data_IF_443065222534
#
_entry.id   IF_443065222534
#
_cell.length_a   1.000
_cell.length_b   1.000
_cell.length_c   1.000
_cell.angle_alpha   90.00
_cell.angle_beta   90.00
_cell.angle_gamma   90.00
#
_symmetry.space_group_name_H-M   'P 1'
#
loop_
_entity.id
_entity.type
_entity.pdbx_description
1 polymer ?
#
# COMPACT_ATOMS: atom_id res chain seq x y z
N UNK A 1 4.89 -28.83 -17.76
CA UNK A 1 4.40 -29.35 -16.26
C UNK A 1 4.71 -30.02 -16.03
N UNK A 2 6.24 -30.22 -15.07
CA UNK A 2 6.52 -31.18 -14.60
C UNK A 2 6.05 -31.34 -13.35
N UNK A 3 5.50 -31.89 -12.70
CA UNK A 3 4.56 -32.26 -11.67
C UNK A 3 5.28 -31.89 -10.00
N UNK A 4 4.44 -30.96 -9.62
CA UNK A 4 4.75 -30.37 -7.95
C UNK A 4 5.84 -31.37 -7.14
N UNK A 5 6.88 -30.72 -7.07
CA UNK A 5 7.96 -31.35 -5.82
C UNK A 5 7.74 -31.22 -4.49
N UNK A 6 7.12 -32.44 -4.00
CA UNK A 6 7.33 -32.75 -2.70
C UNK A 6 6.15 -32.16 -1.80
N UNK A 7 5.08 -32.52 -1.61
CA UNK A 7 4.34 -32.50 0.02
C UNK A 7 5.73 -33.28 1.50
N UNK A 8 5.72 -32.17 1.74
CA UNK A 8 6.52 -32.25 3.14
C UNK A 8 5.10 -31.36 3.91
N UNK A 9 4.66 -32.01 5.02
CA UNK A 9 4.06 -31.40 5.95
C UNK A 9 4.25 -29.82 5.76
N UNK A 10 3.68 -28.94 6.23
CA UNK A 10 3.41 -27.40 6.44
C UNK A 10 4.57 -26.66 5.39
N UNK A 11 4.90 -27.39 4.22
CA UNK A 11 5.68 -26.62 2.79
C UNK A 11 4.25 -26.32 1.81
N UNK A 12 4.16 -25.40 1.41
CA UNK A 12 3.83 -24.63 0.48
C UNK A 12 3.92 -25.48 -1.18
N UNK A 13 2.84 -25.65 -1.90
CA UNK A 13 2.74 -25.94 -3.05
C UNK A 13 3.01 -24.49 -3.99
N UNK A 14 4.79 -25.33 -5.03
CA UNK A 14 5.26 -24.22 -5.57
C UNK A 14 4.74 -24.19 -6.87
N UNK A 15 4.05 -23.54 -7.53
CA UNK A 15 4.14 -23.18 -9.05
C UNK A 15 4.98 -22.48 -9.97
N UNK A 16 6.67 -22.59 -10.08
CA UNK A 16 7.45 -21.86 -11.06
C UNK A 16 6.96 -22.00 -12.13
N UNK A 17 7.13 -20.82 -12.48
CA UNK A 17 6.61 -20.76 -14.10
C UNK A 17 8.22 -20.34 -15.13
N UNK A 18 9.29 -20.26 -14.44
CA UNK A 18 10.85 -20.56 -15.24
C UNK A 18 10.84 -19.35 -15.64
N UNK A 19 10.44 -18.12 -14.98
CA UNK A 19 10.29 -16.84 -16.56
C UNK A 19 10.05 -17.27 -17.74
N UNK A 20 8.92 -18.41 -18.22
CA UNK A 20 8.12 -17.86 -19.63
C UNK A 20 6.66 -18.62 -18.75
N UNK A 21 6.25 -17.10 -18.58
CA UNK A 21 4.67 -16.70 -18.54
C UNK A 21 4.26 -16.27 -17.29
N UNK A 22 2.78 -16.87 -17.42
CA UNK A 22 2.13 -16.63 -16.39
C UNK A 22 1.77 -17.92 -15.53
N UNK A 23 1.64 -17.92 -14.48
CA UNK A 23 0.62 -18.89 -13.82
C UNK A 23 -1.20 -19.11 -14.17
N UNK A 24 -1.59 -18.46 -14.06
CA UNK A 24 -2.79 -18.26 -14.43
C UNK A 24 -3.24 -17.02 -14.66
N UNK A 25 -4.35 -16.97 -15.91
CA UNK A 25 -5.22 -15.95 -16.33
C UNK A 25 -7.18 -16.18 -15.88
N UNK A 26 -7.63 -15.10 -15.48
CA UNK A 26 -9.16 -14.99 -15.12
C UNK A 26 -9.52 -14.48 -16.22
N UNK A 27 -10.10 -14.90 -17.17
CA UNK A 27 -10.88 -14.10 -18.36
C UNK A 27 -12.08 -14.40 -19.19
N UNK A 28 -12.87 -15.36 -18.37
CA UNK A 28 -13.99 -16.01 -18.59
C UNK A 28 -15.58 -16.05 -18.17
N UNK A 29 -15.01 -15.13 -16.88
CA UNK A 29 -16.14 -14.62 -15.95
C UNK A 29 -16.02 -15.35 -14.49
N UNK A 30 -14.81 -15.72 -14.40
CA UNK A 30 -14.16 -16.63 -12.88
C UNK A 30 -14.68 -15.54 -11.61
N UNK A 31 -15.50 -16.06 -10.69
CA UNK A 31 -16.56 -15.41 -9.53
C UNK A 31 -15.75 -15.49 -8.36
N UNK A 32 -15.75 -15.13 -7.40
CA UNK A 32 -15.14 -15.21 -5.80
C UNK A 32 -14.89 -16.83 -5.33
N UNK A 33 -15.87 -17.90 -5.95
CA UNK A 33 -15.72 -18.70 -6.25
C UNK A 33 -14.31 -19.48 -6.47
N UNK A 34 -14.09 -19.16 -7.70
CA UNK A 34 -12.57 -19.35 -8.00
C UNK A 34 -11.27 -18.93 -7.01
N UNK A 35 -10.94 -20.22 -6.71
CA UNK A 35 -10.37 -19.88 -5.60
C UNK A 35 -8.91 -20.50 -5.86
N UNK A 36 -7.83 -19.57 -5.84
CA UNK A 36 -6.16 -20.11 -5.54
C UNK A 36 -5.93 -19.91 -3.73
N UNK A 37 -5.54 -20.76 -3.48
CA UNK A 37 -5.28 -21.24 -2.11
C UNK A 37 -4.15 -21.58 -2.01
N UNK A 38 -3.15 -21.28 -1.11
CA UNK A 38 -2.32 -21.99 -0.52
C UNK A 38 -0.92 -22.43 -1.48
N UNK A 39 -0.90 -21.64 -2.28
CA UNK A 39 0.51 -21.36 -3.41
C UNK A 39 1.99 -20.02 -3.30
N UNK A 40 2.80 -21.21 -3.78
CA UNK A 40 4.46 -20.01 -3.73
C UNK A 40 3.78 -20.52 -5.49
N UNK A 41 3.60 -18.65 -5.99
CA UNK A 41 3.71 -18.92 -7.07
C UNK A 41 4.86 -17.69 -7.89
N UNK A 42 5.74 -18.52 -8.45
CA UNK A 42 7.22 -17.67 -8.58
C UNK A 42 7.64 -17.95 -9.90
N UNK A 43 8.56 -16.77 -9.89
CA UNK A 43 9.46 -16.28 -11.35
C UNK A 43 8.54 -16.63 -12.59
N UNK A 44 7.09 -16.02 -12.75
CA UNK A 44 6.60 -15.34 -13.51
C UNK A 44 7.26 -14.46 -14.68
N UNK A 45 7.11 -14.33 -16.12
CA UNK A 45 7.53 -13.23 -16.87
C UNK A 45 6.62 -13.37 -17.92
N UNK A 46 5.58 -11.78 -17.72
CA UNK A 46 4.95 -12.13 -18.63
C UNK A 46 4.35 -10.26 -19.08
N UNK A 47 4.08 -9.89 -20.38
CA UNK A 47 3.69 -8.51 -20.75
C UNK A 47 3.33 -7.97 -19.48
N UNK A 48 2.07 -8.57 -18.94
CA UNK A 48 1.11 -8.02 -17.92
C UNK A 48 0.88 -9.03 -17.04
N UNK A 49 0.38 -9.03 -15.95
CA UNK A 49 0.23 -9.81 -14.61
C UNK A 49 1.50 -10.95 -15.32
N UNK A 50 3.11 -10.43 -14.28
CA UNK A 50 4.04 -11.70 -14.27
C UNK A 50 3.58 -13.44 -13.63
N UNK A 51 2.74 -13.43 -12.76
CA UNK A 51 2.02 -14.43 -12.30
C UNK A 51 0.38 -14.82 -12.77
N UNK A 52 -0.88 -13.51 -12.91
CA UNK A 52 -1.99 -13.49 -12.82
C UNK A 52 -2.18 -12.37 -13.58
N UNK A 53 -3.23 -12.50 -14.19
CA UNK A 53 -3.59 -11.46 -15.02
C UNK A 53 -5.32 -11.88 -15.35
N UNK A 54 -5.81 -10.71 -14.13
CA UNK A 54 -7.50 -10.81 -14.18
C UNK A 54 -8.03 -9.76 -15.03
N UNK A 55 -9.30 -10.33 -16.00
CA UNK A 55 -9.72 -9.76 -16.95
C UNK A 55 -11.49 -10.01 -16.71
N UNK A 56 -11.94 -8.98 -16.40
CA UNK A 56 -13.95 -8.95 -15.99
C UNK A 56 -13.95 -10.00 -15.00
N UNK A 57 -13.19 -10.32 -14.11
CA UNK A 57 -13.19 -11.55 -13.50
C UNK A 57 -13.22 -11.34 -12.09
N UNK A 58 -13.59 -11.89 -10.78
CA UNK A 58 -13.05 -11.31 -9.40
C UNK A 58 -12.52 -13.16 -8.91
N UNK A 59 -11.96 -14.11 -8.94
CA UNK A 59 -11.00 -14.65 -8.36
C UNK A 59 -11.01 -14.74 -7.14
N UNK A 60 -10.83 -15.27 -5.95
CA UNK A 60 -10.04 -15.36 -4.59
C UNK A 60 -8.86 -15.82 -4.74
N UNK A 61 -7.87 -15.11 -3.94
CA UNK A 61 -6.42 -15.59 -4.01
C UNK A 61 -6.38 -15.74 -2.34
N UNK A 62 -6.31 -16.41 -1.77
CA UNK A 62 -5.87 -17.01 -0.28
C UNK A 62 -4.52 -17.32 0.10
N UNK A 63 -4.11 -17.00 0.88
CA UNK A 63 -3.29 -17.53 1.80
C UNK A 63 -1.47 -17.88 0.56
N UNK A 64 -1.15 -16.78 -0.24
CA UNK A 64 -0.68 -17.36 -1.10
C UNK A 64 0.75 -16.40 -1.35
N UNK A 65 1.63 -16.88 -1.64
CA UNK A 65 3.11 -16.10 -2.12
C UNK A 65 3.57 -15.83 -3.49
N UNK A 66 3.36 -14.38 -3.48
CA UNK A 66 4.24 -14.12 -5.01
C UNK A 66 5.63 -13.88 -4.93
N UNK A 67 6.14 -14.28 -5.72
CA UNK A 67 7.82 -14.31 -5.57
C UNK A 67 8.73 -13.93 -6.40
N UNK A 68 9.38 -12.66 -6.70
CA UNK A 68 9.95 -12.51 -8.34
C UNK A 68 9.56 -12.59 -9.06
N UNK A 69 8.18 -12.41 -9.58
CA UNK A 69 7.35 -12.29 -10.73
C UNK A 69 7.98 -11.16 -11.31
N UNK A 70 7.90 -11.23 -12.53
CA UNK A 70 8.07 -10.02 -13.59
C UNK A 70 6.97 -9.53 -14.65
N UNK A 71 6.68 -8.39 -14.68
CA UNK A 71 6.34 -7.78 -15.80
C UNK A 71 6.67 -7.01 -16.83
N UNK A 72 6.33 -6.79 -18.17
CA UNK A 72 6.99 -5.90 -18.66
C UNK A 72 6.47 -4.41 -19.06
N UNK A 73 5.23 -4.43 -18.68
CA UNK A 73 4.38 -3.42 -18.44
C UNK A 73 3.40 -3.30 -17.52
N UNK A 74 2.90 -4.18 -16.92
CA UNK A 74 1.48 -3.76 -15.98
C UNK A 74 1.36 -4.76 -14.53
N UNK A 75 1.93 -4.50 -13.38
CA UNK A 75 1.82 -5.66 -12.52
C UNK A 75 2.37 -7.07 -12.49
N UNK A 76 3.66 -7.00 -11.93
CA UNK A 76 5.10 -7.37 -11.98
C UNK A 76 4.36 -9.28 -11.33
N UNK A 77 3.38 -8.93 -10.01
CA UNK A 77 3.03 -10.66 -9.61
C UNK A 77 1.53 -10.43 -10.70
N UNK A 78 0.69 -9.26 -10.50
CA UNK A 78 -0.85 -9.38 -10.83
C UNK A 78 -1.63 -7.73 -11.38
N UNK A 79 -2.03 -8.10 -12.88
CA UNK A 79 -2.38 -6.80 -13.39
C UNK A 79 -4.13 -7.55 -13.42
N UNK A 80 -4.92 -6.15 -12.66
CA UNK A 80 -6.25 -6.59 -12.97
C UNK A 80 -6.38 -5.27 -13.75
N UNK A 81 -7.74 -5.79 -14.42
CA UNK A 81 -7.85 -5.10 -15.61
C UNK A 81 -9.16 -5.37 -16.05
N UNK A 82 -9.55 -4.17 -16.90
CA UNK A 82 -11.54 -4.06 -17.28
C UNK A 82 -12.39 -4.31 -15.76
N UNK A 83 -12.46 -3.92 -14.85
CA UNK A 83 -13.35 -4.66 -13.99
C UNK A 83 -13.03 -6.22 -13.53
N UNK A 84 -11.28 -6.23 -13.53
CA UNK A 84 -10.89 -7.27 -12.98
C UNK A 84 -10.52 -7.19 -11.77
N UNK A 85 -11.54 -7.38 -10.01
CA UNK A 85 -11.41 -6.99 -9.02
C UNK A 85 -11.19 -8.72 -8.04
N UNK A 86 -9.99 -9.05 -8.33
CA UNK A 86 -9.96 -10.72 -7.08
C UNK A 86 -10.23 -9.77 -5.58
N UNK A 87 -10.29 -10.89 -4.89
CA UNK A 87 -10.54 -10.82 -3.20
C UNK A 87 -8.75 -11.16 -3.22
N UNK A 88 -7.90 -10.54 -2.71
CA UNK A 88 -6.90 -10.91 -2.12
C UNK A 88 -6.37 -10.83 -0.82
N UNK A 89 -6.30 -11.88 -0.16
CA UNK A 89 -6.11 -12.34 1.26
C UNK A 89 -5.73 -12.70 1.73
N UNK A 90 -4.86 -12.25 3.04
CA UNK A 90 -3.84 -13.42 3.76
C UNK A 90 -2.71 -13.44 2.91
N UNK A 91 -1.85 -12.72 1.67
CA UNK A 91 -1.13 -12.91 0.73
C UNK A 91 0.56 -12.03 0.94
N UNK A 92 1.46 -13.01 0.44
CA UNK A 92 2.65 -12.14 0.24
C UNK A 92 2.94 -11.58 -1.32
N UNK A 93 3.54 -10.36 -1.50
CA UNK A 93 4.29 -10.02 -2.86
C UNK A 93 5.44 -9.55 -2.27
N UNK A 94 6.84 -10.52 -2.55
CA UNK A 94 8.12 -10.31 -2.39
C UNK A 94 8.70 -10.25 -3.89
N UNK A 95 9.88 -9.25 -4.22
CA UNK A 95 10.38 -9.07 -4.99
C UNK A 95 9.58 -8.75 -6.43
N UNK A 96 8.48 -9.00 -6.51
CA UNK A 96 7.82 -8.95 -8.22
C UNK A 96 7.91 -7.53 -8.36
N UNK A 97 8.30 -7.20 -9.72
CA UNK A 97 8.53 -6.25 -10.45
C UNK A 97 7.77 -5.82 -12.06
N UNK A 98 8.31 -4.91 -12.40
CA UNK A 98 8.28 -3.93 -14.09
C UNK A 98 9.29 -3.75 -14.79
N UNK A 99 9.06 -3.82 -15.38
CA UNK A 99 10.55 -3.49 -16.77
C UNK A 99 10.14 -2.13 -17.20
N UNK A 100 9.05 -2.19 -17.63
CA UNK A 100 8.74 -0.44 -18.57
C UNK A 100 8.35 0.05 -17.80
N UNK A 101 6.85 -0.45 -17.22
CA UNK A 101 5.87 0.55 -16.80
C UNK A 101 6.05 0.57 -15.12
N UNK A 102 4.14 0.20 -14.63
CA UNK A 102 4.10 0.18 -13.60
C UNK A 102 3.34 -0.71 -13.00
N UNK A 103 3.37 -0.64 -11.56
CA UNK A 103 2.94 -1.88 -10.39
C UNK A 103 3.91 -2.79 -9.80
N UNK A 104 4.85 -2.46 -9.25
CA UNK A 104 5.84 -3.81 -9.42
C UNK A 104 5.24 -4.89 -9.13
N UNK A 105 4.39 -4.93 -8.04
CA UNK A 105 3.65 -6.07 -7.11
C UNK A 105 2.02 -6.00 -8.15
N UNK A 106 1.07 -4.96 -8.27
CA UNK A 106 -0.41 -5.33 -8.62
C UNK A 106 -0.62 -3.89 -9.22
N UNK A 107 -0.98 -4.35 -10.62
CA UNK A 107 -1.30 -3.18 -11.25
C UNK A 107 -2.96 -3.38 -11.28
N UNK A 108 -3.71 -2.06 -11.06
CA UNK A 108 -5.18 -1.96 -11.59
C UNK A 108 -5.50 -0.82 -12.37
N UNK A 109 -6.15 -0.98 -13.66
CA UNK A 109 -6.96 -0.28 -14.50
C UNK A 109 -8.12 -0.62 -14.91
N UNK A 110 -8.96 0.46 -14.40
CA UNK A 110 -10.54 0.69 -14.25
C UNK A 110 -10.50 -0.80 -12.80
N UNK A 111 -10.40 -0.96 -12.36
CA UNK A 111 -10.66 -2.22 -11.21
C UNK A 111 -10.07 -1.97 -9.83
N UNK A 112 -11.25 -2.51 -9.16
CA UNK A 112 -10.93 -2.12 -7.50
C UNK A 112 -10.81 -3.38 -6.85
N UNK A 113 -9.72 -4.52 -6.76
CA UNK A 113 -9.43 -5.35 -6.00
C UNK A 113 -10.01 -5.27 -4.63
N UNK A 114 -9.73 -6.17 -3.89
CA UNK A 114 -10.01 -5.92 -2.20
C UNK A 114 -8.75 -6.97 -1.61
N UNK A 115 -7.89 -5.97 -1.01
CA UNK A 115 -6.94 -6.58 -0.32
C UNK A 115 -6.21 -6.41 0.58
N UNK A 116 -6.79 -7.44 1.69
CA UNK A 116 -6.67 -7.63 2.98
C UNK A 116 -5.54 -8.42 3.37
N UNK A 117 -5.03 -8.08 4.47
CA UNK A 117 -4.30 -8.82 5.36
C UNK A 117 -3.01 -9.00 4.63
N UNK A 118 -2.79 -8.40 3.59
CA UNK A 118 -1.28 -8.43 2.62
C UNK A 118 0.08 -7.89 3.08
N UNK A 119 1.05 -8.45 2.76
CA UNK A 119 2.18 -7.77 3.09
C UNK A 119 3.02 -7.91 1.61
N UNK A 120 3.33 -6.46 1.45
CA UNK A 120 3.90 -6.06 0.37
C UNK A 120 5.31 -5.76 0.30
N UNK A 121 6.26 -6.74 0.20
CA UNK A 121 7.88 -6.63 0.33
C UNK A 121 9.11 -6.30 -0.58
N UNK A 122 9.53 -5.22 -0.90
CA UNK A 122 10.94 -5.13 -1.51
C UNK A 122 10.74 -4.95 -3.11
N UNK A 123 8.93 -5.15 -3.50
CA UNK A 123 8.25 -4.85 -4.72
C UNK A 123 9.05 -3.76 -5.75
N UNK A 124 8.95 -3.46 -6.78
CA UNK A 124 10.14 -2.44 -7.78
C UNK A 124 9.05 -2.29 -8.78
N UNK A 125 9.51 -0.69 -9.59
CA UNK A 125 9.12 -0.43 -10.60
C UNK A 125 9.65 0.58 -10.99
N UNK A 126 9.84 -0.04 -12.37
CA UNK A 126 11.25 0.78 -13.28
C UNK A 126 10.15 2.27 -13.79
N UNK A 127 8.96 2.74 -13.29
CA UNK A 127 8.30 3.83 -13.54
C UNK A 127 7.54 4.13 -12.00
N UNK A 128 6.57 4.01 -12.05
CA UNK A 128 5.55 4.51 -10.68
C UNK A 128 5.01 3.22 -10.13
N UNK A 129 4.47 3.55 -8.97
CA UNK A 129 3.87 2.57 -7.82
C UNK A 129 4.51 0.89 -7.97
N UNK A 130 5.54 1.23 -7.10
CA UNK A 130 6.73 0.16 -6.15
C UNK A 130 5.88 -1.31 -6.16
N UNK A 131 4.62 -0.68 -5.21
CA UNK A 131 3.83 -2.06 -4.83
C UNK A 131 2.64 -2.24 -6.19
N UNK A 132 1.79 -0.74 -6.00
CA UNK A 132 0.33 -1.06 -6.47
C UNK A 132 0.73 0.43 -7.25
N UNK A 133 -0.27 0.40 -8.38
CA UNK A 133 -0.56 0.79 -9.39
C UNK A 133 -1.62 1.21 -9.40
N UNK A 134 -2.76 1.99 -9.17
CA UNK A 134 -4.03 2.34 -9.98
C UNK A 134 -4.51 3.05 -11.08
N UNK A 135 -4.90 3.30 -11.82
CA UNK A 135 -5.18 3.93 -13.56
C UNK A 135 -7.06 4.02 -13.37
N UNK A 136 -7.18 5.13 -14.31
CA UNK A 136 -8.68 5.92 -14.39
C UNK A 136 -9.38 4.89 -13.51
N UNK A 137 -10.19 5.52 -12.63
CA UNK A 137 -11.20 5.50 -11.64
C UNK A 137 -10.97 4.20 -10.66
N UNK A 138 -9.98 3.38 -10.74
CA UNK A 138 -9.27 2.12 -9.87
C UNK A 138 -9.23 2.81 -8.39
N UNK A 139 -10.17 2.23 -7.72
CA UNK A 139 -10.43 2.52 -6.03
C UNK A 139 -10.35 1.38 -5.08
N UNK A 140 -9.10 0.79 -4.94
CA UNK A 140 -9.07 -1.07 -4.34
C UNK A 140 -9.12 -0.50 -2.84
N UNK A 141 -9.62 -1.37 -1.94
CA UNK A 141 -9.54 -1.31 -0.82
C UNK A 141 -8.19 -2.01 0.01
N UNK A 142 -7.49 -1.45 1.06
CA UNK A 142 -6.84 -2.06 1.34
C UNK A 142 -6.46 -1.80 2.86
N UNK A 143 -6.72 -2.91 3.61
CA UNK A 143 -6.97 -2.97 4.82
C UNK A 143 -6.12 -4.20 5.75
N UNK A 144 -5.19 -3.99 6.79
CA UNK A 144 -4.42 -4.72 7.69
C UNK A 144 -3.26 -4.98 6.56
N UNK A 145 -2.57 -4.29 6.12
CA UNK A 145 -1.74 -4.47 5.11
C UNK A 145 -0.23 -3.90 5.50
N UNK A 146 0.69 -4.42 5.37
CA UNK A 146 1.97 -3.67 5.36
C UNK A 146 2.69 -4.18 3.76
N UNK A 147 3.48 -2.72 3.66
CA UNK A 147 4.39 -2.15 2.54
C UNK A 147 5.91 -1.81 3.13
N UNK A 148 6.67 -2.35 2.82
CA UNK A 148 7.45 -2.37 3.58
C UNK A 148 8.82 -2.53 2.23
N UNK A 149 9.54 -1.39 2.23
CA UNK A 149 10.97 -1.02 1.12
C UNK A 149 10.39 -1.39 -0.49
N UNK A 150 9.39 -1.33 -0.68
CA UNK A 150 8.86 -0.82 -2.10
C UNK A 150 9.70 0.16 -2.87
N UNK A 151 9.92 0.24 -3.84
CA UNK A 151 10.91 0.80 -4.45
C UNK A 151 9.90 1.64 -5.72
N UNK A 152 9.90 2.52 -6.23
CA UNK A 152 9.57 3.41 -7.68
C UNK A 152 10.93 3.75 -7.68
N UNK A 153 11.89 2.83 -8.70
CA UNK A 153 13.16 3.31 -9.11
C UNK A 153 13.57 3.95 -10.28
N UNK A 154 12.69 4.43 -11.40
CA UNK A 154 13.19 5.37 -12.29
C UNK A 154 13.07 6.75 -12.31
N UNK A 155 13.98 7.49 -13.35
CA UNK A 155 14.21 8.74 -13.22
C UNK A 155 12.98 9.50 -12.53
N UNK A 156 11.84 9.02 -13.29
CA UNK A 156 10.58 10.02 -12.47
C UNK A 156 9.61 8.85 -11.55
N UNK A 157 10.14 7.79 -11.33
CA UNK A 157 9.12 7.25 -10.60
C UNK A 157 8.92 7.71 -9.34
N UNK A 158 7.46 7.50 -9.16
CA UNK A 158 6.61 7.89 -7.80
C UNK A 158 5.51 7.52 -7.01
N UNK A 159 5.48 7.42 -6.22
CA UNK A 159 4.64 6.39 -5.25
C UNK A 159 5.46 5.03 -4.68
N UNK A 160 6.07 4.98 -3.72
CA UNK A 160 7.33 3.79 -3.82
C UNK A 160 6.41 2.29 -3.56
N UNK A 161 5.36 2.81 -2.84
CA UNK A 161 4.19 1.94 -2.10
C UNK A 161 3.32 2.05 -3.55
N UNK A 162 2.30 3.17 -3.34
CA UNK A 162 1.06 3.55 -4.13
C UNK A 162 1.41 4.38 -4.86
N UNK A 163 0.73 4.36 -6.37
CA UNK A 163 0.34 5.31 -6.95
C UNK A 163 -0.91 5.49 -7.62
N UNK A 164 -1.61 6.51 -7.56
CA UNK A 164 -2.72 6.37 -7.69
C UNK A 164 -2.90 7.62 -9.21
N UNK A 165 -3.88 7.09 -10.15
CA UNK A 165 -3.82 8.09 -11.17
C UNK A 165 -5.44 8.24 -11.49
N UNK A 166 -5.60 9.38 -12.19
CA UNK A 166 -6.87 9.67 -13.23
C UNK A 166 -8.55 9.20 -12.47
N UNK A 167 -8.43 9.74 -11.06
CA UNK A 167 -9.79 9.50 -10.49
C UNK A 167 -9.59 8.38 -9.56
N UNK A 168 -8.78 8.04 -9.13
CA UNK A 168 -8.17 6.56 -8.46
C UNK A 168 -7.98 6.91 -6.80
N UNK A 169 -9.24 6.59 -6.64
CA UNK A 169 -8.93 7.02 -4.61
C UNK A 169 -9.60 5.77 -3.79
N UNK A 170 -7.97 5.16 -3.65
CA UNK A 170 -8.23 3.87 -2.75
C UNK A 170 -8.37 4.33 -1.69
N UNK A 171 -9.05 3.38 -0.54
CA UNK A 171 -9.24 3.32 1.03
C UNK A 171 -8.35 2.63 1.81
N UNK A 172 -7.22 3.20 2.38
CA UNK A 172 -6.04 2.25 3.01
C UNK A 172 -6.66 2.60 4.73
N UNK A 173 -6.76 1.09 4.95
CA UNK A 173 -7.44 1.49 6.98
C UNK A 173 -6.54 0.12 7.59
N UNK A 174 -6.00 0.57 8.66
CA UNK A 174 -4.95 0.14 9.85
C UNK A 174 -4.34 -0.75 8.68
N UNK A 175 -3.19 -0.31 8.05
CA UNK A 175 -2.07 -0.14 7.09
C UNK A 175 -0.98 0.74 8.02
N UNK A 176 0.46 -0.64 7.33
CA UNK A 176 1.67 0.45 7.83
C UNK A 176 2.35 0.43 6.59
N UNK A 177 3.30 1.76 6.18
CA UNK A 177 4.14 2.06 5.27
C UNK A 177 5.65 2.07 5.79
N UNK A 178 6.26 1.52 5.60
CA UNK A 178 7.89 1.42 6.52
C UNK A 178 8.70 1.03 4.66
N UNK A 179 9.90 2.01 4.70
CA UNK A 179 10.96 2.12 4.56
C UNK A 179 10.33 2.07 2.78
N UNK A 180 9.81 2.82 2.44
CA UNK A 180 8.66 2.57 0.71
C UNK A 180 9.91 4.17 0.23
N UNK A 181 10.17 3.23 -1.45
CA UNK A 181 11.27 4.69 -1.62
C UNK A 181 10.53 4.97 -3.16
N UNK A 182 10.36 6.17 -3.49
CA UNK A 182 10.41 6.55 -4.58
C UNK A 182 11.90 8.04 -5.01
N UNK A 183 11.88 7.21 -6.61
CA UNK A 183 13.17 8.09 -7.11
C UNK A 183 13.06 9.91 -7.07
N UNK A 184 11.36 9.63 -7.21
CA UNK A 184 11.16 11.34 -7.68
C UNK A 184 9.81 11.96 -6.37
N UNK A 185 9.33 11.73 -6.49
CA UNK A 185 7.87 11.88 -5.51
C UNK A 185 7.11 10.79 -4.93
N UNK A 186 6.72 11.13 -3.63
CA UNK A 186 5.65 10.32 -3.19
C UNK A 186 6.51 9.31 -2.66
N UNK A 187 7.47 9.15 -1.75
CA UNK A 187 8.05 7.73 -1.08
C UNK A 187 7.17 6.91 -0.84
N UNK A 188 6.10 7.18 -0.15
CA UNK A 188 4.75 6.35 -0.08
C UNK A 188 4.20 6.56 -1.55
N UNK A 189 3.27 6.91 -0.91
CA UNK A 189 2.32 7.52 -2.02
C UNK A 189 2.47 8.62 -2.65
N UNK A 190 1.65 8.29 -4.27
CA UNK A 190 1.80 9.61 -4.99
C UNK A 190 0.01 9.93 -5.68
N UNK A 191 -0.43 11.05 -5.81
CA UNK A 191 -2.05 10.90 -6.48
C UNK A 191 -1.83 12.25 -6.90
N UNK A 192 -2.60 11.73 -8.29
CA UNK A 192 -2.04 12.57 -9.42
C UNK A 192 -4.17 12.56 -10.29
N UNK A 193 -4.32 13.32 -10.62
CA UNK A 193 -5.57 13.92 -11.51
C UNK A 193 -6.99 13.45 -10.98
N UNK A 194 -6.88 13.95 -9.44
CA UNK A 194 -8.19 14.55 -8.78
C UNK A 194 -8.04 12.48 -8.28
N UNK A 195 -7.27 12.04 -7.81
CA UNK A 195 -7.64 11.19 -6.92
C UNK A 195 -6.88 11.36 -5.42
N UNK A 196 -8.21 11.10 -5.12
CA UNK A 196 -8.19 11.40 -3.36
C UNK A 196 -8.33 9.72 -2.25
N UNK A 197 -7.55 9.21 -1.90
CA UNK A 197 -7.76 8.38 -1.28
C UNK A 197 -7.93 8.86 0.10
N UNK A 198 -8.41 7.93 1.16
CA UNK A 198 -9.05 8.31 2.55
C UNK A 198 -7.97 7.22 2.99
N UNK A 199 -6.95 7.69 3.80
CA UNK A 199 -6.42 6.63 4.93
C UNK A 199 -6.65 6.74 6.45
N UNK A 200 -6.54 5.70 7.12
CA UNK A 200 -7.64 5.85 8.16
C UNK A 200 -6.74 4.96 9.44
N UNK A 201 -6.03 5.07 10.53
CA UNK A 201 -5.88 4.24 11.49
C UNK A 201 -4.23 3.68 10.53
N UNK A 202 -3.56 4.26 10.17
CA UNK A 202 -2.40 3.96 9.71
C UNK A 202 -1.41 4.19 10.03
N UNK A 203 0.09 3.74 10.15
CA UNK A 203 1.23 4.25 10.41
C UNK A 203 2.10 4.60 9.02
N UNK A 204 2.98 5.46 9.38
CA UNK A 204 3.95 5.95 8.07
C UNK A 204 5.43 6.16 8.73
N UNK A 205 6.54 5.40 8.53
CA UNK A 205 7.46 6.03 8.94
C UNK A 205 8.69 5.37 8.08
N UNK A 206 9.87 6.02 7.76
CA UNK A 206 11.34 5.76 7.07
C UNK A 206 10.89 5.80 5.62
N UNK A 207 9.67 6.05 5.42
CA UNK A 207 9.45 6.46 3.87
C UNK A 207 10.28 7.84 3.19
N UNK A 208 11.28 7.71 1.67
CA UNK A 208 11.16 8.43 1.09
C UNK A 208 11.25 8.45 -0.01
N UNK A 209 11.33 10.04 -0.64
CA UNK A 209 11.95 10.60 -2.13
C UNK A 209 12.39 11.78 -2.43
N UNK A 210 13.09 11.03 -3.87
CA UNK A 210 13.99 11.93 -3.90
C UNK A 210 13.66 13.17 -4.10
N UNK A 211 12.48 13.65 -4.03
CA UNK A 211 12.22 15.24 -4.44
C UNK A 211 11.49 15.79 -3.32
N UNK A 212 10.07 15.02 -3.68
CA UNK A 212 9.22 15.61 -2.91
C UNK A 212 8.38 14.87 -1.92
N UNK A 213 7.64 15.23 -0.65
CA UNK A 213 6.84 13.96 0.10
C UNK A 213 7.00 12.53 0.19
N UNK A 214 7.96 12.69 1.28
CA UNK A 214 8.39 11.34 1.96
C UNK A 214 7.59 10.07 2.15
N UNK A 215 5.99 10.71 3.00
CA UNK A 215 4.49 10.00 2.71
C UNK A 215 4.30 10.11 1.98
N UNK A 216 3.43 11.32 1.11
CA UNK A 216 2.83 11.60 0.49
C UNK A 216 2.97 12.95 -0.72
N UNK A 217 2.73 12.54 -1.59
CA UNK A 217 2.57 13.93 -3.05
C UNK A 217 1.93 13.73 -3.80
N UNK A 218 1.21 15.03 -3.61
CA UNK A 218 -0.24 15.51 -4.37
C UNK A 218 -0.42 16.48 -5.36
N UNK A 219 -0.68 16.66 -6.66
CA UNK A 219 -1.52 16.86 -7.83
C UNK A 219 -2.85 17.11 -7.88
N UNK A 220 -3.09 17.84 -9.07
CA UNK A 220 -3.90 17.70 -9.35
C UNK A 220 -5.17 17.81 -8.92
N UNK A 221 -6.01 18.41 -8.11
CA UNK A 221 -7.03 18.78 -7.05
C UNK A 221 -6.90 17.16 -6.53
N UNK A 222 -5.74 16.85 -6.32
CA UNK A 222 -6.08 15.29 -5.27
C UNK A 222 -5.86 16.44 -3.84
N UNK A 223 -6.97 15.60 -2.98
CA UNK A 223 -7.19 15.89 -1.75
C UNK A 223 -7.61 15.04 -0.94
N UNK A 224 -6.30 13.77 -0.37
CA UNK A 224 -6.65 13.03 0.33
C UNK A 224 -6.66 13.07 1.80
N UNK A 225 -7.99 12.45 2.50
CA UNK A 225 -7.86 12.47 4.20
C UNK A 225 -7.01 11.41 4.83
N UNK A 226 -6.40 11.77 5.99
CA UNK A 226 -5.98 11.08 6.75
C UNK A 226 -6.67 11.32 8.16
N UNK A 227 -6.82 10.31 8.82
CA UNK A 227 -7.78 10.25 10.41
C UNK A 227 -6.77 9.27 11.05
N UNK A 228 -6.68 9.08 12.71
CA UNK A 228 -5.92 8.74 13.10
C UNK A 228 -4.49 7.67 12.54
N UNK A 229 -3.82 8.60 12.11
CA UNK A 229 -2.40 8.58 11.27
C UNK A 229 -0.96 8.77 11.94
N UNK A 230 -0.16 8.27 12.27
CA UNK A 230 0.88 8.55 12.46
C UNK A 230 1.73 8.38 11.02
N UNK A 231 2.48 10.14 11.22
CA UNK A 231 3.07 10.18 9.87
C UNK A 231 4.59 10.54 10.56
N UNK A 232 5.95 9.73 10.42
CA UNK A 232 7.34 10.32 11.27
C UNK A 232 7.99 9.78 10.66
N UNK A 233 9.34 10.73 10.77
CA UNK A 233 10.29 9.87 10.60
C UNK A 233 10.71 9.87 9.07
N UNK A 234 9.65 10.47 8.16
CA UNK A 234 9.91 9.98 6.95
C UNK A 234 10.79 11.30 5.98
N UNK A 235 10.95 11.29 4.82
CA UNK A 235 12.10 12.32 4.09
C UNK A 235 12.01 12.88 2.41
N UNK A 236 12.05 13.85 2.62
CA UNK A 236 12.17 14.10 1.21
C UNK A 236 13.55 14.98 0.64
N UNK A 237 14.37 14.68 -0.11
CA UNK A 237 15.59 15.79 -0.72
C UNK A 237 15.46 17.26 -0.57
N UNK A 238 14.26 17.73 -0.87
CA UNK A 238 13.70 18.89 -1.48
C UNK A 238 12.81 19.42 -0.39
N UNK A 239 11.83 19.28 -0.34
CA UNK A 239 10.76 19.64 0.34
C UNK A 239 9.55 18.92 1.22
N UNK A 240 8.80 19.02 2.01
CA UNK A 240 7.83 17.96 2.38
C UNK A 240 8.10 16.77 2.54
N UNK A 241 8.95 16.29 3.75
CA UNK A 241 9.33 15.73 4.28
C UNK A 241 8.34 14.10 4.58
N UNK A 242 7.10 14.55 5.10
CA UNK A 242 6.11 14.03 5.32
C UNK A 242 4.90 14.23 3.93
N UNK A 243 4.95 15.27 4.36
CA UNK A 243 3.22 15.44 2.88
C UNK A 243 3.80 16.67 2.59
N UNK A 244 3.72 16.52 0.87
CA UNK A 244 3.85 17.83 -0.07
C UNK A 244 2.39 17.79 -0.86
N UNK A 245 1.74 19.04 -1.05
CA UNK A 245 0.42 19.41 -1.74
C UNK A 245 0.49 20.42 -2.38
N UNK A 246 0.64 20.21 -3.74
CA UNK A 246 0.44 21.16 -4.65
C UNK A 246 -0.56 22.29 -4.78
N UNK A 247 -0.41 23.11 -5.64
CA UNK A 247 -1.39 24.25 -5.96
C UNK A 247 -2.61 24.19 -5.99
N UNK A 248 -3.56 23.98 -5.12
CA UNK A 248 -5.36 23.49 -5.80
C UNK A 248 -5.47 22.22 -5.14
N UNK A 249 -4.36 21.17 -4.49
CA UNK A 249 -4.70 20.32 -3.29
C UNK A 249 -4.77 20.81 -1.91
N UNK A 250 -5.91 19.60 -0.85
CA UNK A 250 -5.90 20.09 0.31
C UNK A 250 -5.97 18.99 0.84
N UNK A 251 -5.27 19.27 1.75
CA UNK A 251 -4.67 17.09 2.56
C UNK A 251 -5.29 17.73 4.11
N UNK A 252 -6.44 16.86 4.22
CA UNK A 252 -6.90 16.93 5.62
C UNK A 252 -5.87 16.06 6.71
N UNK A 253 -5.62 16.43 7.22
CA UNK A 253 -5.83 15.53 8.70
C UNK A 253 -6.42 15.83 10.31
N UNK A 254 -6.94 14.45 10.42
CA UNK A 254 -8.10 14.53 11.47
C UNK A 254 -7.06 13.42 12.84
N UNK A 255 -7.13 14.37 13.83
CA UNK A 255 -5.95 13.35 14.59
C UNK A 255 -5.30 12.26 14.07
N UNK A 256 -4.25 13.36 13.84
CA UNK A 256 -3.02 12.79 12.92
C UNK A 256 -1.54 12.75 14.50
N UNK A 257 -1.05 12.28 14.46
CA UNK A 257 0.61 12.40 14.52
C UNK A 257 1.50 12.52 13.59
N UNK A 258 2.02 14.03 13.49
CA UNK A 258 2.77 14.05 12.20
C UNK A 258 3.76 15.48 12.88
N UNK A 259 4.90 14.99 11.88
CA UNK A 259 5.98 16.52 12.69
C UNK A 259 5.60 17.56 11.63
N UNK A 260 5.45 18.59 12.73
CA UNK A 260 5.15 19.79 12.06
C UNK A 260 6.42 20.75 11.19
N UNK A 261 7.77 19.90 11.14
CA UNK A 261 8.44 20.26 10.44
C UNK A 261 8.35 19.74 8.85
N UNK A 262 7.32 18.89 8.29
CA UNK A 262 7.12 17.82 7.65
C UNK A 262 6.42 18.17 6.47
N UNK A 263 6.05 19.45 6.35
CA UNK A 263 5.36 19.92 5.22
C UNK A 263 5.39 21.04 3.77
N UNK A 264 5.56 20.69 2.72
CA UNK A 264 5.41 21.28 1.60
C UNK A 264 4.59 21.14 0.58
N UNK A 265 5.06 22.69 -0.57
CA UNK A 265 4.31 22.93 -1.44
C UNK A 265 3.48 23.90 -1.45
N UNK A 266 2.40 24.38 -2.74
CA UNK A 266 1.91 25.79 -2.20
C UNK A 266 0.16 25.33 -1.84
N UNK A 267 0.03 24.13 -1.77
CA UNK A 267 -1.32 23.30 -1.90
C UNK A 267 -2.26 23.77 0.06
N UNK A 268 -2.85 23.18 0.43
CA UNK A 268 -3.26 23.42 1.97
C UNK A 268 -2.76 22.02 2.48
N UNK A 269 -2.61 22.12 4.01
CA UNK A 269 -2.54 20.70 4.23
C UNK A 269 -3.40 21.16 6.15
N UNK A 270 -4.35 20.63 5.80
CA UNK A 270 -5.62 21.25 7.27
C UNK A 270 -5.26 20.36 8.30
N UNK A 271 -4.58 20.78 9.32
CA UNK A 271 -3.96 19.30 10.48
C UNK A 271 -4.22 20.31 11.43
N UNK A 272 -5.76 21.58 11.69
CA UNK A 272 -6.03 21.84 12.84
C UNK A 272 -7.01 21.13 13.63
N UNK A 273 -7.47 19.44 13.02
CA UNK A 273 -8.06 19.07 13.51
C UNK A 273 -7.64 17.75 14.36
N UNK A 274 -7.49 18.55 15.21
CA UNK A 274 -6.55 17.85 15.99
C UNK A 274 -5.31 16.87 16.45
N UNK A 275 -4.68 17.12 15.44
CA UNK A 275 -3.14 16.83 14.82
C UNK A 275 -2.27 17.14 16.59
N UNK A 276 -1.48 15.99 16.65
CA UNK A 276 -0.02 16.06 17.78
C UNK A 276 0.98 16.45 16.88
N UNK A 277 1.86 17.31 17.66
CA UNK A 277 3.34 17.13 16.56
C UNK A 277 4.37 17.50 17.74
N UNK A 278 4.30 15.91 17.85
CA UNK A 278 5.23 15.13 19.38
C UNK A 278 5.77 13.70 19.04
N UNK A 279 7.07 13.91 19.03
CA UNK A 279 7.65 11.61 18.73
C UNK A 279 6.05 10.71 19.52
N UNK A 280 5.93 9.89 18.52
CA UNK A 280 4.94 9.05 18.85
C UNK A 280 5.47 7.97 19.95
N UNK A 281 7.07 8.05 19.91
CA UNK A 281 7.07 7.34 20.99
C UNK A 281 7.49 5.90 20.53
N UNK A 282 8.17 5.08 19.04
CA UNK A 282 7.74 3.95 18.94
C UNK A 282 8.59 2.94 20.11
N UNK A 283 8.68 1.90 19.92
CA UNK A 283 8.88 1.05 20.93
C UNK A 283 10.92 0.87 20.33
N UNK A 284 10.67 0.43 19.15
CA UNK A 284 12.09 0.05 18.01
C UNK A 284 11.59 0.00 16.64
N UNK A 285 11.81 1.54 16.84
CA UNK A 285 11.76 2.20 15.01
C UNK A 285 12.71 1.48 14.05
N UNK A 286 13.68 1.53 14.01
CA UNK A 286 15.14 0.90 14.09
C UNK A 286 15.11 -0.42 13.60
N UNK A 287 14.08 -1.51 14.28
CA UNK A 287 14.32 -2.72 13.80
C UNK A 287 12.54 -2.63 13.66
N UNK A 288 12.28 -2.19 13.20
CA UNK A 288 10.37 -2.51 12.41
C UNK A 288 9.23 -2.60 13.54
N UNK A 289 9.62 -2.15 15.17
CA UNK A 289 8.70 -1.99 16.06
C UNK A 289 7.68 -1.07 16.05
N UNK A 290 6.69 -0.61 15.49
CA UNK A 290 6.09 1.30 15.21
C UNK A 290 4.89 0.88 16.80
N UNK A 291 4.73 -0.29 17.82
CA UNK A 291 4.01 -0.09 18.37
C UNK A 291 4.73 1.11 19.53
N UNK A 292 3.37 1.45 20.14
CA UNK A 292 3.61 3.06 20.92
C UNK A 292 4.39 2.68 22.57
N UNK A 293 5.43 2.77 23.10
CA UNK A 293 5.55 2.94 24.61
C UNK A 293 4.43 3.90 25.21
N UNK A 294 4.73 3.20 26.21
CA UNK A 294 3.81 3.69 27.43
C UNK A 294 3.83 5.10 27.69
N UNK A 295 4.41 5.99 27.49
CA UNK A 295 4.62 7.62 27.79
C UNK A 295 4.19 8.14 26.14
N UNK A 296 3.85 7.54 24.95
CA UNK A 296 3.38 8.15 23.76
C UNK A 296 1.92 8.92 23.81
N UNK A 297 2.21 9.89 23.08
CA UNK A 297 1.04 10.93 22.73
C UNK A 297 0.29 10.64 22.31
N UNK A 298 0.32 9.54 21.29
CA UNK A 298 -0.89 8.68 20.52
C UNK A 298 -1.67 7.51 21.45
N UNK A 299 -1.66 7.57 22.44
CA UNK A 299 -2.20 7.04 23.19
C UNK A 299 -3.60 7.32 23.58
N UNK A 300 -4.83 6.97 23.23
CA UNK A 300 -6.35 7.15 23.78
C UNK A 300 -6.31 8.66 23.26
N UNK A 301 -5.98 8.75 21.93
CA UNK A 301 -6.23 10.32 21.32
C UNK A 301 -6.35 10.70 19.81
N UNK A 302 -7.01 9.06 19.35
CA UNK A 302 -7.74 9.03 18.19
C UNK A 302 -9.29 9.41 18.17
N UNK A 303 -10.38 9.33 17.50
CA UNK A 303 -11.55 9.42 17.08
C UNK A 303 -11.67 8.47 16.99
N UNK A 304 -12.89 7.45 17.67
CA UNK A 304 -13.34 6.42 17.51
C UNK A 304 -14.77 6.59 16.05
N UNK A 305 -14.56 7.74 15.76
CA UNK A 305 -16.43 7.86 14.80
C UNK A 305 -15.41 7.88 13.48
N UNK A 306 -13.99 8.16 13.68
CA UNK A 306 -13.29 8.17 11.94
C UNK A 306 -12.48 6.31 12.09
N UNK A 307 -12.71 5.53 13.05
CA UNK A 307 -12.54 4.05 12.53
C UNK A 307 -13.51 3.27 11.54
N UNK A 308 -12.96 2.64 10.45
CA UNK A 308 -13.43 2.55 9.56
C UNK A 308 -14.66 1.05 10.38
N UNK A 309 -15.69 0.52 9.97
CA UNK A 309 -16.32 -0.24 10.51
C UNK A 309 -16.37 -1.86 10.42
N UNK A 310 -15.19 -1.96 9.29
CA UNK A 310 -14.89 -3.01 9.02
C UNK A 310 -13.60 -3.22 9.93
N UNK A 311 -12.72 -2.68 10.51
CA UNK A 311 -11.68 -2.43 11.01
C UNK A 311 -11.81 -2.64 12.71
N UNK A 312 -11.87 -4.23 13.17
CA UNK A 312 -12.36 -4.54 14.59
C UNK A 312 -11.10 -4.61 14.94
N UNK A 313 -9.72 -5.16 14.54
CA UNK A 313 -8.74 -5.07 15.24
C UNK A 313 -7.85 -4.74 15.09
N UNK A 314 -6.72 -4.31 15.63
CA UNK A 314 -5.26 -3.37 15.17
C UNK A 314 -4.52 -4.51 14.51
N UNK A 315 -3.30 -4.30 14.14
CA UNK A 315 -2.25 -5.40 13.60
C UNK A 315 -1.91 -6.87 14.00
N UNK A 316 -1.80 -6.00 15.50
CA UNK A 316 -1.21 -7.14 16.62
C UNK A 316 -2.58 -7.90 17.46
N UNK A 317 -4.09 -8.16 16.50
CA UNK A 317 -5.38 -8.76 16.69
C UNK A 317 -5.67 -8.06 17.57
N UNK A 318 -5.15 -6.95 18.43
CA UNK A 318 -6.18 -6.32 19.82
C UNK A 318 -7.17 -5.70 19.32
N UNK A 319 -8.23 -5.65 19.96
CA UNK A 319 -10.08 -5.11 19.62
C UNK A 319 -9.30 -3.03 19.32
N UNK A 320 -9.92 -3.16 18.18
CA UNK A 320 -9.29 -1.74 17.26
C UNK A 320 -9.71 -0.69 19.12
N UNK A 321 -10.81 -0.50 19.79
CA UNK A 321 -11.23 0.49 20.37
C UNK A 321 -11.19 -0.80 21.81
N UNK A 322 -9.71 -0.66 22.42
CA UNK A 322 -10.14 -1.62 23.55
C UNK A 322 -10.00 -0.77 25.07
N UNK A 323 -9.39 0.35 25.14
CA UNK A 323 -9.18 1.28 26.44
C UNK A 323 -10.67 2.18 26.38
N UNK A 324 -11.77 2.15 25.42
CA UNK A 324 -12.21 3.34 25.17
C UNK A 324 -12.34 4.43 24.38
N UNK A 325 -10.83 4.64 24.19
CA UNK A 325 -10.53 5.72 22.82
C UNK A 325 -9.78 4.97 22.02
N UNK A 326 -9.91 4.71 20.54
CA UNK A 326 -8.78 4.65 20.05
C UNK A 326 -7.05 5.05 20.06
N UNK A 327 -6.03 4.65 19.92
CA UNK A 327 -4.89 5.07 19.67
C UNK A 327 -4.72 5.06 18.03
N UNK A 328 -3.80 6.94 18.05
CA UNK A 328 -3.24 6.82 16.70
C UNK A 328 -2.29 6.00 15.87
N UNK A 329 -2.38 5.91 15.15
CA UNK A 329 -1.59 4.56 14.55
C UNK A 329 -2.13 3.00 14.15
N UNK A 330 -1.45 2.14 13.33
CA UNK A 330 -2.09 0.61 13.00
C UNK A 330 -1.74 -0.02 14.23
N UNK A 331 -1.56 0.56 15.59
CA UNK A 331 -1.54 -0.56 16.48
C UNK A 331 -2.13 -0.03 18.11
N UNK A 332 -2.71 -0.38 19.24
CA UNK A 332 -3.49 -0.23 19.94
C UNK A 332 -2.40 -0.93 20.63
N UNK A 333 -1.96 0.57 21.99
CA UNK A 333 -1.65 0.47 23.10
C UNK A 333 -2.38 -0.81 24.05
N UNK A 334 -1.19 -1.65 25.00
CA UNK A 334 -2.16 -2.36 25.97
C UNK A 334 -0.60 -2.33 26.94
#
# INVERSE_FOLDING_TARGET
MQGVGHNTAGAQPVIDCQQAGRAFYFGSGETEDSVIDNFVIQNGKAKDGGAIYCSSCGPTLLNCTFSGNSAENYGGAICCWNSGNPSIVNCIFNGNRTTVYHGGAIACYKSSPRINECTFTGNESTYSGGAIFCLLKSSPTVTNCIFSGNNAVGTYGSGGAIYCEGSSSPTMSNCVFIGNSAHYRGGAIRCDSSSSPTISNCTFSGNSAGRYGGVIYCWDTSCPTFNNCILWGDSASSAGDEIYADTGCTVTLNYCCVDNGGYGGAGTIDDANNCIHSDPQFMDAANGDYRLKDTSPCIDAGDNGLVPSDVVTDLDGNPRIGGGVVDIGAYEKR
#
